data_IF_559143731011
#
_entry.id   IF_559143731011
#
_cell.length_a   1.000
_cell.length_b   1.000
_cell.length_c   1.000
_cell.angle_alpha   90.00
_cell.angle_beta   90.00
_cell.angle_gamma   90.00
#
_symmetry.space_group_name_H-M   'P 1'
#
loop_
_entity.id
_entity.type
_entity.pdbx_description
1 polymer ?
#
# COMPACT_ATOMS: atom_id res chain seq x y z
N UNK A 1 13.30 -5.42 27.77
CA UNK A 1 14.39 -5.07 27.47
C UNK A 1 13.35 -4.50 26.11
N UNK A 2 13.02 -3.84 26.20
CA UNK A 2 12.36 -2.56 24.92
C UNK A 2 13.30 -1.37 24.76
N UNK A 3 14.06 -1.37 23.48
CA UNK A 3 14.78 -0.01 23.07
C UNK A 3 15.76 -0.07 22.56
N UNK A 4 15.92 -0.38 20.97
CA UNK A 4 16.74 -0.24 19.97
C UNK A 4 16.08 0.01 18.87
N UNK A 5 15.06 0.32 18.63
CA UNK A 5 15.28 1.00 17.12
C UNK A 5 15.33 2.62 16.88
N UNK A 6 15.98 3.34 17.99
CA UNK A 6 16.34 4.64 17.51
C UNK A 6 17.11 4.80 16.35
N UNK A 7 16.84 5.25 15.66
CA UNK A 7 17.38 6.47 14.69
C UNK A 7 18.91 6.33 14.23
N UNK A 8 19.12 5.05 14.05
CA UNK A 8 20.44 4.23 13.18
C UNK A 8 20.49 4.97 12.07
N UNK A 9 21.66 5.60 11.18
CA UNK A 9 21.52 5.41 9.31
C UNK A 9 21.64 4.11 9.12
N UNK A 10 20.56 4.18 8.03
CA UNK A 10 20.44 2.05 7.45
C UNK A 10 21.47 2.18 7.04
N UNK A 11 21.71 1.18 7.11
CA UNK A 11 22.89 0.35 6.61
C UNK A 11 22.80 -0.23 4.71
N UNK A 12 23.68 0.19 3.76
CA UNK A 12 23.18 0.03 2.09
C UNK A 12 22.38 -1.81 1.79
N UNK A 13 22.53 -2.59 2.65
CA UNK A 13 21.76 -3.88 2.55
C UNK A 13 20.58 -3.54 3.18
N UNK A 14 20.43 -2.81 4.00
CA UNK A 14 18.58 -2.88 4.79
C UNK A 14 17.60 -1.44 3.57
N UNK A 15 18.56 -0.57 2.99
CA UNK A 15 18.18 0.43 2.61
C UNK A 15 17.70 -0.91 0.71
N UNK A 16 18.51 -1.56 0.23
CA UNK A 16 17.78 -2.09 -0.71
C UNK A 16 16.89 -2.97 -0.53
N UNK A 17 17.14 -3.63 0.50
CA UNK A 17 16.01 -4.16 1.17
C UNK A 17 14.44 -3.70 1.34
N UNK A 18 14.62 -2.53 1.34
CA UNK A 18 13.18 -1.44 1.62
C UNK A 18 13.15 -1.26 0.07
N UNK A 19 13.96 -0.82 -0.58
CA UNK A 19 13.65 -0.24 -2.18
C UNK A 19 13.22 -1.64 -2.88
N UNK A 20 13.61 -2.75 -2.73
CA UNK A 20 13.05 -4.15 -3.28
C UNK A 20 11.11 -4.40 -2.41
N UNK A 21 11.01 -4.04 -1.37
CA UNK A 21 9.90 -4.25 -0.44
C UNK A 21 8.91 -3.23 -1.08
N UNK A 22 9.10 -1.99 -0.98
CA UNK A 22 8.46 -1.19 -1.84
C UNK A 22 8.32 -1.36 -3.13
N UNK A 23 8.89 -2.08 -3.71
CA UNK A 23 8.65 -1.87 -5.97
C UNK A 23 7.96 -3.49 -5.44
N UNK A 24 8.02 -4.42 -4.59
CA UNK A 24 6.92 -5.40 -4.43
C UNK A 24 5.69 -4.98 -4.17
N UNK A 25 5.71 -4.53 -2.82
CA UNK A 25 4.27 -3.72 -2.51
C UNK A 25 3.72 -3.13 -3.35
N UNK A 26 4.59 -1.84 -4.28
CA UNK A 26 3.77 -1.57 -5.25
C UNK A 26 3.16 -2.27 -6.77
N UNK A 27 3.96 -3.48 -6.74
CA UNK A 27 3.18 -4.32 -8.40
C UNK A 27 2.12 -5.18 -7.80
N UNK A 28 2.08 -5.41 -6.36
CA UNK A 28 1.10 -5.75 -5.83
C UNK A 28 -0.39 -5.19 -5.67
N UNK A 29 -0.37 -4.01 -4.96
CA UNK A 29 -1.11 -2.55 -5.56
C UNK A 29 -1.97 -2.58 -6.61
N UNK A 30 -0.91 -2.38 -7.73
CA UNK A 30 -0.84 -2.63 -9.42
C UNK A 30 -1.96 -3.50 -9.79
N UNK A 31 -1.67 -4.58 -9.22
CA UNK A 31 -1.95 -5.92 -10.12
C UNK A 31 -3.22 -5.68 -9.01
N UNK A 32 -3.82 -5.89 -8.03
CA UNK A 32 -4.76 -6.00 -7.12
C UNK A 32 -5.83 -4.82 -7.78
N UNK A 33 -5.40 -3.77 -8.07
CA UNK A 33 -6.25 -2.59 -8.97
C UNK A 33 -6.82 -3.27 -10.15
N UNK A 34 -5.99 -3.45 -11.00
CA UNK A 34 -6.38 -4.08 -12.49
C UNK A 34 -7.25 -5.05 -12.53
N UNK A 35 -7.26 -6.31 -11.32
CA UNK A 35 -8.35 -7.45 -11.29
C UNK A 35 -9.38 -6.43 -10.56
N UNK A 36 -9.00 -6.00 -9.78
CA UNK A 36 -10.78 -5.06 -8.99
C UNK A 36 -11.19 -4.46 -10.28
N UNK A 37 -10.77 -3.95 -11.17
CA UNK A 37 -11.85 -3.16 -12.26
C UNK A 37 -11.64 -3.78 -13.55
N UNK A 38 -11.65 -5.05 -13.66
CA UNK A 38 -11.93 -5.86 -14.37
C UNK A 38 -13.88 -6.72 -14.04
N UNK A 39 -13.93 -6.67 -12.74
CA UNK A 39 -14.95 -7.09 -12.38
C UNK A 39 -15.76 -5.59 -12.32
N UNK A 40 -17.29 -5.58 -12.33
CA UNK A 40 -18.22 -4.92 -12.15
C UNK A 40 -19.44 -5.84 -11.00
N UNK A 41 -20.05 -5.00 -10.40
CA UNK A 41 -20.55 -5.27 -9.07
C UNK A 41 -21.68 -4.35 -9.23
N UNK A 42 -22.97 -4.67 -9.69
CA UNK A 42 -24.19 -3.58 -10.27
C UNK A 42 -25.16 -3.54 -8.55
N UNK A 43 -24.75 -4.51 -8.01
CA UNK A 43 -25.43 -4.78 -6.24
C UNK A 43 -24.81 -3.44 -5.50
N UNK A 44 -25.26 -2.66 -5.31
CA UNK A 44 -24.84 -1.84 -4.51
C UNK A 44 -24.06 -1.83 -3.08
N UNK A 45 -24.70 -2.31 -2.27
CA UNK A 45 -24.77 -3.28 -0.93
C UNK A 45 -23.50 -4.04 -0.86
N UNK A 46 -23.56 -4.71 -1.76
CA UNK A 46 -22.42 -6.27 -1.97
C UNK A 46 -21.48 -5.13 -2.56
N UNK A 47 -21.24 -4.36 -3.24
CA UNK A 47 -19.81 -3.57 -3.95
C UNK A 47 -19.33 -3.10 -2.23
N UNK A 48 -20.31 -2.26 -1.62
CA UNK A 48 -19.58 -1.32 -0.68
C UNK A 48 -19.49 -2.28 0.76
N UNK A 49 -20.07 -3.15 0.55
CA UNK A 49 -19.69 -4.33 1.33
C UNK A 49 -18.01 -5.06 1.41
N UNK A 50 -17.97 -5.88 0.12
CA UNK A 50 -16.94 -6.02 -0.66
C UNK A 50 -15.61 -4.97 -0.33
N UNK A 51 -15.56 -3.93 -0.24
CA UNK A 51 -14.64 -2.66 -0.82
C UNK A 51 -14.79 -2.17 1.02
N UNK A 52 -15.44 -2.45 2.06
CA UNK A 52 -15.74 -1.98 3.71
C UNK A 52 -14.36 -3.54 4.14
N UNK A 53 -14.79 -5.09 3.76
CA UNK A 53 -14.25 -5.68 3.64
C UNK A 53 -12.79 -5.93 3.51
N UNK A 54 -12.65 -5.36 2.43
CA UNK A 54 -11.13 -5.35 1.47
C UNK A 54 -10.35 -4.17 1.93
N UNK A 55 -10.92 -2.75 2.86
CA UNK A 55 -10.44 -1.72 3.45
C UNK A 55 -9.78 -2.55 4.76
N UNK A 56 -10.62 -2.94 5.61
CA UNK A 56 -10.60 -3.77 6.98
C UNK A 56 -9.15 -4.81 6.75
N UNK A 57 -9.08 -5.40 5.29
CA UNK A 57 -8.48 -6.36 5.51
C UNK A 57 -6.62 -5.88 5.13
N UNK A 58 -6.56 -5.05 4.33
CA UNK A 58 -5.74 -4.55 3.82
C UNK A 58 -5.11 -3.26 4.73
N UNK A 59 -5.71 -2.37 5.13
CA UNK A 59 -5.21 -1.01 5.59
C UNK A 59 -4.69 -1.27 6.68
N UNK A 60 -5.02 -2.00 7.52
CA UNK A 60 -3.84 -1.76 8.56
C UNK A 60 -2.61 -2.55 8.49
N UNK A 61 -2.31 -3.28 7.70
CA UNK A 61 -0.46 -3.74 7.55
C UNK A 61 0.04 -2.92 6.95
N UNK A 62 -1.06 -2.25 5.72
CA UNK A 62 -0.37 -1.28 5.16
C UNK A 62 -0.24 0.32 5.81
N UNK A 63 -0.77 0.44 6.47
CA UNK A 63 -0.65 1.55 7.12
C UNK A 63 0.47 1.61 8.39
N UNK A 64 0.84 0.40 9.27
CA UNK A 64 1.51 -0.23 10.02
C UNK A 64 3.23 -0.31 9.45
N UNK A 65 3.15 -1.04 8.49
CA UNK A 65 3.97 -0.65 7.31
C UNK A 65 4.86 0.83 6.59
N UNK A 66 3.67 1.83 6.21
CA UNK A 66 3.98 2.80 5.74
C UNK A 66 4.44 3.63 6.75
N UNK A 67 3.77 3.54 8.01
CA UNK A 67 4.44 4.40 8.98
C UNK A 67 5.78 4.24 9.73
N UNK A 68 6.14 2.65 9.62
CA UNK A 68 7.02 2.61 10.11
C UNK A 68 8.57 2.66 9.01
N UNK A 69 8.06 2.66 7.82
CA UNK A 69 8.95 2.76 6.80
C UNK A 69 9.53 3.79 5.75
N UNK A 70 8.03 4.39 5.50
CA UNK A 70 8.20 5.64 5.03
C UNK A 70 9.22 6.68 4.88
N UNK A 71 9.34 7.56 6.60
CA UNK A 71 10.22 8.48 6.51
C UNK A 71 11.72 8.16 6.63
N UNK A 72 12.44 6.48 6.21
CA UNK A 72 13.29 6.68 6.19
C UNK A 72 13.81 7.04 5.03
N UNK A 73 15.38 7.12 5.52
CA UNK A 73 16.31 7.78 4.67
C UNK A 73 17.11 6.57 4.09
N UNK A 74 16.16 5.43 2.99
CA UNK A 74 16.40 4.27 2.10
C UNK A 74 16.90 4.75 0.62
N UNK A 75 16.18 5.91 0.36
CA UNK A 75 16.40 6.57 -1.26
C UNK A 75 16.34 7.89 -1.41
N UNK A 76 17.47 8.44 -2.05
CA UNK A 76 16.92 9.53 -3.17
C UNK A 76 16.00 10.10 -3.30
N UNK A 77 15.15 9.10 -4.48
CA UNK A 77 14.33 9.04 -5.65
C UNK A 77 13.04 8.42 -4.95
N UNK A 78 12.21 9.28 -4.29
CA UNK A 78 11.47 8.86 -3.00
C UNK A 78 9.94 8.31 -3.73
N UNK A 79 9.77 9.20 -4.62
CA UNK A 79 8.35 9.01 -5.47
C UNK A 79 8.52 7.77 -6.57
N UNK A 80 10.15 7.19 -6.73
CA UNK A 80 10.15 5.67 -7.36
C UNK A 80 9.23 4.49 -6.47
N UNK A 81 9.68 4.74 -5.37
CA UNK A 81 9.33 3.51 -4.28
C UNK A 81 8.36 3.91 -3.24
N UNK A 82 7.79 4.70 -3.15
CA UNK A 82 6.72 5.32 -2.59
C UNK A 82 5.68 5.99 -3.34
N UNK A 83 5.08 5.28 -4.03
CA UNK A 83 3.93 5.69 -5.10
C UNK A 83 2.28 6.04 -4.02
N UNK A 84 2.07 5.12 -3.26
CA UNK A 84 0.76 4.78 -2.44
C UNK A 84 1.22 5.55 -1.34
N UNK A 85 0.14 6.34 -0.38
CA UNK A 85 0.20 6.80 0.84
C UNK A 85 -1.09 6.17 1.42
N UNK A 86 -1.40 5.74 2.35
CA UNK A 86 -3.02 5.59 3.06
C UNK A 86 -3.92 6.07 2.35
N UNK A 87 -3.78 7.49 2.16
CA UNK A 87 -4.82 8.04 2.00
C UNK A 87 -5.52 7.57 0.08
N UNK A 88 -4.49 7.50 -0.54
CA UNK A 88 -4.10 6.95 -2.30
C UNK A 88 -4.30 5.96 -2.24
N UNK A 89 -4.42 4.63 -1.41
CA UNK A 89 -4.57 2.88 -1.32
C UNK A 89 -6.18 3.12 -1.00
N UNK A 90 -6.20 3.86 0.32
CA UNK A 90 -8.15 3.59 0.62
C UNK A 90 -8.85 4.10 -0.50
N UNK A 91 -9.36 5.12 -1.38
CA UNK A 91 -9.00 5.78 -2.33
C UNK A 91 -8.96 4.93 -3.85
N UNK A 92 -8.11 4.19 -3.76
CA UNK A 92 -8.17 3.43 -5.15
C UNK A 92 -9.23 2.15 -4.43
N UNK A 93 -9.29 1.58 -3.22
CA UNK A 93 -10.23 0.39 -3.07
C UNK A 93 -11.57 0.74 -3.15
N UNK A 94 -11.67 2.49 -2.96
CA UNK A 94 -13.36 2.67 -2.52
C UNK A 94 -13.75 2.82 -3.98
N UNK A 95 -12.86 2.53 -5.14
CA UNK A 95 -13.35 2.81 -6.67
C UNK A 95 -13.19 1.62 -7.01
N UNK A 96 -13.15 0.43 -6.59
CA UNK A 96 -12.98 -0.99 -7.09
C UNK A 96 -14.41 -1.38 -7.69
N UNK A 97 -14.52 -2.54 -8.18
CA UNK A 97 -15.40 -3.01 -8.59
C UNK A 97 -16.72 -2.00 -9.83
N UNK A 98 -16.50 -0.96 -9.71
CA UNK A 98 -17.09 0.41 -10.22
C UNK A 98 -17.23 0.43 -11.52
N UNK A 99 -17.63 0.69 -12.76
CA UNK A 99 -18.00 1.41 -13.87
C UNK A 99 -16.49 2.13 -14.55
N UNK A 100 -15.68 1.69 -14.74
CA UNK A 100 -14.95 2.44 -15.69
C UNK A 100 -15.25 3.56 -17.22
N UNK A 101 -16.20 4.21 -17.11
CA UNK A 101 -16.87 5.35 -18.23
C UNK A 101 -15.55 6.18 -18.77
#
# INVERSE_FOLDING_TARGET
NVNRLSDGKLRDRDREQLKESFATLNAAIDNLRQQCQEYIVSDIDLRDRLRTEGKLLIMDMFRTYYNKFSNKDFTRNREKYIRYDPRILESIIDNFFEHHS
#
